data_IF_413908654944
#
_entry.id   IF_413908654944
#
_cell.length_a   1.000
_cell.length_b   1.000
_cell.length_c   1.000
_cell.angle_alpha   90.00
_cell.angle_beta   90.00
_cell.angle_gamma   90.00
#
_symmetry.space_group_name_H-M   'P 1'
#
loop_
_entity.id
_entity.type
_entity.pdbx_description
1 polymer ?
#
# COMPACT_ATOMS: atom_id res chain seq x y z
N UNK A 1 -17.48 -5.04 -1.63
CA UNK A 1 -18.13 -5.50 -3.21
C UNK A 1 -16.52 -5.48 -3.63
N UNK A 2 -16.51 -6.14 -4.53
CA UNK A 2 -14.66 -6.05 -5.43
C UNK A 2 -14.90 -4.96 -5.74
N UNK A 3 -13.50 -4.11 -5.65
CA UNK A 3 -13.18 -3.70 -7.02
C UNK A 3 -12.63 -3.69 -8.07
N UNK A 4 -12.97 -3.20 -9.05
CA UNK A 4 -12.80 -3.65 -10.51
C UNK A 4 -11.31 -3.02 -10.70
N UNK A 5 -10.28 -3.54 -11.89
CA UNK A 5 -9.03 -3.27 -12.19
C UNK A 5 -8.53 -2.23 -12.42
N UNK A 6 -9.29 -0.86 -12.93
CA UNK A 6 -8.83 0.12 -12.43
C UNK A 6 -8.71 0.91 -11.39
N UNK A 7 -9.82 0.25 -10.48
CA UNK A 7 -9.98 1.29 -9.18
C UNK A 7 -8.82 0.85 -8.33
N UNK A 8 -8.40 -0.88 -8.66
CA UNK A 8 -7.55 -1.81 -7.70
C UNK A 8 -5.62 -0.78 -8.49
N UNK A 9 -5.74 -0.64 -9.66
CA UNK A 9 -4.62 0.28 -10.17
C UNK A 9 -4.86 1.77 -9.50
N UNK A 10 -5.51 2.25 -9.50
CA UNK A 10 -5.81 3.57 -8.80
C UNK A 10 -5.06 3.66 -7.28
N UNK A 11 -5.72 2.59 -6.50
CA UNK A 11 -5.11 2.32 -5.25
C UNK A 11 -3.85 2.04 -5.11
N UNK A 12 -3.49 1.33 -5.99
CA UNK A 12 -1.43 0.55 -6.01
C UNK A 12 -0.85 2.09 -6.27
N UNK A 13 -1.64 2.31 -7.58
CA UNK A 13 -0.18 4.14 -7.64
C UNK A 13 -0.44 4.99 -6.57
N UNK A 14 -1.84 5.06 -6.00
CA UNK A 14 -2.06 5.93 -4.63
C UNK A 14 -1.54 5.84 -3.94
N UNK A 15 -0.85 4.25 -3.22
CA UNK A 15 -0.64 3.63 -2.09
C UNK A 15 0.76 4.04 -2.18
N UNK A 16 1.68 3.47 -3.46
CA UNK A 16 2.96 4.07 -4.01
C UNK A 16 3.32 5.11 -3.47
N UNK A 17 2.66 6.20 -3.98
CA UNK A 17 2.93 7.62 -3.57
C UNK A 17 3.04 7.67 -2.30
N UNK A 18 1.89 6.98 -1.78
CA UNK A 18 2.05 7.65 0.07
C UNK A 18 2.89 6.76 0.94
N UNK A 19 3.52 5.38 0.31
CA UNK A 19 4.19 5.42 1.06
C UNK A 19 5.98 5.69 0.32
N UNK A 20 5.88 6.14 -0.45
CA UNK A 20 7.05 7.08 -1.23
C UNK A 20 7.15 8.21 0.01
N UNK A 21 6.34 8.98 0.16
CA UNK A 21 6.45 10.37 0.81
C UNK A 21 6.45 9.62 2.50
N UNK A 22 6.03 8.71 2.97
CA UNK A 22 5.93 8.39 4.48
C UNK A 22 7.43 8.07 4.70
N UNK A 23 8.11 7.45 3.94
CA UNK A 23 9.17 6.94 3.39
C UNK A 23 10.20 7.93 3.31
N UNK A 24 10.09 9.02 3.03
CA UNK A 24 10.75 10.13 3.48
C UNK A 24 10.58 11.04 4.74
N UNK A 25 9.49 11.10 5.42
CA UNK A 25 9.26 11.62 6.53
C UNK A 25 9.61 10.54 7.68
N UNK A 26 10.19 9.64 7.52
CA UNK A 26 10.21 8.43 8.93
C UNK A 26 11.30 8.64 9.13
N UNK A 27 11.81 8.80 10.21
CA UNK A 27 13.50 9.16 11.17
C UNK A 27 14.05 7.39 11.17
N UNK A 28 13.02 6.44 11.77
CA UNK A 28 14.07 5.53 12.15
C UNK A 28 14.10 4.71 10.93
N UNK A 29 15.41 3.97 10.87
CA UNK A 29 16.12 3.64 9.85
C UNK A 29 15.00 2.09 8.83
N UNK A 30 15.21 1.45 10.59
CA UNK A 30 14.29 0.15 9.96
C UNK A 30 13.07 0.41 9.31
N UNK A 31 12.70 1.12 10.17
CA UNK A 31 10.61 1.65 9.72
C UNK A 31 10.68 2.11 8.17
N UNK A 32 11.93 3.26 8.07
CA UNK A 32 12.01 4.02 6.36
C UNK A 32 12.29 2.54 5.61
N UNK A 33 12.99 1.73 5.69
CA UNK A 33 13.38 0.85 4.79
C UNK A 33 12.47 -0.67 4.68
N UNK A 34 11.23 -0.67 5.50
CA UNK A 34 10.20 -1.33 5.32
C UNK A 34 9.64 -0.70 4.06
N UNK A 35 9.06 0.47 4.77
CA UNK A 35 8.64 1.52 3.88
C UNK A 35 8.57 1.45 2.51
N UNK A 36 10.04 1.84 2.48
CA UNK A 36 10.60 1.90 0.69
C UNK A 36 10.30 0.23 -0.17
N UNK A 37 10.49 -0.90 0.64
CA UNK A 37 10.36 -2.21 0.37
C UNK A 37 8.76 -2.23 0.01
N UNK A 38 8.00 -1.79 1.07
CA UNK A 38 6.23 -2.01 0.66
C UNK A 38 6.77 -1.16 -0.78
N UNK A 39 6.57 0.00 -0.54
CA UNK A 39 6.48 1.14 -2.31
C UNK A 39 7.33 0.70 -3.56
N UNK A 40 8.48 0.15 -3.31
CA UNK A 40 8.72 -1.09 -4.65
C UNK A 40 7.67 -2.34 -5.10
N UNK A 41 7.05 -3.40 -4.21
CA UNK A 41 6.18 -3.90 -4.15
C UNK A 41 4.76 -3.70 -4.97
N UNK A 42 4.37 -2.44 -4.64
CA UNK A 42 3.49 -1.29 -5.10
C UNK A 42 3.30 -1.08 -6.45
N UNK A 43 5.17 -0.54 -6.63
CA UNK A 43 5.42 -0.09 -8.19
C UNK A 43 5.53 -1.07 -9.36
N UNK A 44 5.47 -2.28 -8.59
CA UNK A 44 5.26 -3.40 -9.59
C UNK A 44 4.21 -3.99 -10.16
N UNK A 45 3.08 -3.51 -8.50
CA UNK A 45 1.87 -4.39 -8.80
C UNK A 45 0.75 -3.43 -10.03
N UNK A 46 1.32 -2.09 -9.70
CA UNK A 46 1.11 -0.58 -10.84
C UNK A 46 1.20 -1.17 -11.80
N UNK A 47 2.32 -1.94 -12.17
CA UNK A 47 3.14 -1.81 -13.68
C UNK A 47 2.47 -3.49 -14.34
N UNK A 48 1.83 -4.36 -13.26
CA UNK A 48 1.38 -5.30 -13.77
C UNK A 48 -0.19 -5.16 -14.35
N UNK A 49 -0.88 -3.86 -13.29
CA UNK A 49 -1.92 -3.94 -13.77
C UNK A 49 -2.09 -3.39 -14.49
N UNK A 50 -1.06 -2.15 -15.18
CA UNK A 50 -1.01 -1.03 -16.43
C UNK A 50 -1.04 -2.09 -18.10
N UNK A 51 -0.18 -3.22 -17.15
CA UNK A 51 -0.17 -4.15 -18.82
C UNK A 51 -1.67 -4.91 -19.07
N UNK A 52 -2.14 -5.05 -17.94
CA UNK A 52 -3.79 -5.74 -17.79
C UNK A 52 -5.04 -4.82 -18.65
N UNK A 53 -4.94 -3.60 -18.19
CA UNK A 53 -5.86 -2.35 -18.18
C UNK A 53 -5.45 -1.80 -19.62
N UNK A 54 -4.00 -1.54 -19.93
CA UNK A 54 -3.47 -0.89 -21.06
C UNK A 54 -4.01 0.73 -21.00
N UNK A 55 -3.76 1.08 -19.65
CA UNK A 55 -4.28 2.39 -18.78
C UNK A 55 -3.18 2.77 -18.11
N UNK A 56 -2.65 4.10 -17.90
CA UNK A 56 -2.09 4.36 -16.56
C UNK A 56 -2.83 5.47 -15.40
N UNK A 57 -2.96 5.10 -14.80
CA UNK A 57 -3.64 5.79 -13.60
C UNK A 57 -2.67 6.67 -12.45
N UNK A 58 -3.15 8.01 -12.11
CA UNK A 58 -2.30 8.74 -11.32
C UNK A 58 -2.66 8.67 -9.63
N UNK A 59 -2.28 8.60 -8.89
CA UNK A 59 -2.68 8.67 -7.64
C UNK A 59 -3.83 9.88 -7.33
N UNK A 60 -4.51 9.19 -6.74
CA UNK A 60 -5.31 10.42 -5.84
C UNK A 60 -4.42 11.24 -4.98
N UNK A 61 -4.42 12.58 -5.42
CA UNK A 61 -3.86 13.74 -4.20
C UNK A 61 -4.14 13.89 -3.07
N UNK A 62 -5.74 13.65 -2.95
CA UNK A 62 -6.22 14.15 -1.50
C UNK A 62 -6.33 12.68 -0.69
N UNK A 63 -5.66 11.80 -0.81
CA UNK A 63 -5.65 11.15 -0.12
C UNK A 63 -3.92 10.64 0.16
N UNK A 64 -3.09 10.52 -0.74
CA UNK A 64 -1.91 11.46 -0.20
C UNK A 64 -1.96 12.10 0.87
N UNK A 65 -1.98 13.32 0.39
CA UNK A 65 -2.20 14.37 1.10
C UNK A 65 -2.76 14.06 2.86
N UNK A 66 -3.85 13.25 2.57
CA UNK A 66 -4.62 12.63 3.76
C UNK A 66 -3.83 11.98 4.89
N UNK A 67 -3.22 10.89 4.21
CA UNK A 67 -1.95 10.01 4.82
C UNK A 67 -0.78 11.02 5.42
N UNK A 68 0.10 11.41 4.54
CA UNK A 68 0.80 12.63 4.93
C UNK A 68 0.60 13.37 5.81
N UNK A 69 -0.46 14.23 6.05
CA UNK A 69 -1.02 15.00 7.31
C UNK A 69 -1.28 14.33 8.73
N UNK A 70 -1.75 12.84 8.43
CA UNK A 70 -1.79 11.62 9.26
C UNK A 70 -0.11 11.66 10.27
N UNK A 71 0.33 11.68 9.30
CA UNK A 71 2.21 11.27 9.50
C UNK A 71 2.45 12.44 10.32
N UNK A 72 2.58 13.32 9.97
CA UNK A 72 2.93 14.83 10.50
C UNK A 72 2.18 14.96 12.00
N UNK A 73 1.02 15.23 11.79
CA UNK A 73 0.33 15.39 13.05
C UNK A 73 0.21 14.41 13.56
N UNK A 74 -0.56 12.98 14.08
CA UNK A 74 -0.51 11.92 14.94
C UNK A 74 0.66 10.85 14.90
N UNK A 75 1.65 11.22 13.99
CA UNK A 75 3.05 10.00 14.17
C UNK A 75 2.92 8.99 13.29
N UNK A 76 3.71 8.67 13.11
CA UNK A 76 3.88 7.08 12.35
C UNK A 76 3.12 5.93 12.79
N UNK A 77 2.84 5.92 14.29
CA UNK A 77 1.76 4.61 14.79
C UNK A 77 0.54 4.70 13.92
N UNK A 78 0.09 6.07 14.53
CA UNK A 78 -1.62 5.83 13.87
C UNK A 78 -1.15 5.84 12.57
N UNK A 79 -0.27 6.05 11.39
CA UNK A 79 -1.01 6.14 9.50
C UNK A 79 -0.58 4.80 9.57
N UNK A 80 0.72 3.70 10.19
CA UNK A 80 1.25 2.32 9.81
C UNK A 80 0.15 1.72 10.38
N UNK A 81 -1.23 2.12 10.84
CA UNK A 81 -2.40 1.30 11.43
C UNK A 81 -3.48 1.59 10.30
N UNK A 82 -3.33 2.62 9.57
CA UNK A 82 -4.12 3.40 8.74
C UNK A 82 -4.10 2.37 7.12
N UNK A 83 -2.53 2.25 7.07
CA UNK A 83 -2.04 1.68 5.81
C UNK A 83 -2.12 -0.14 5.87
N UNK A 84 -1.92 -0.54 7.69
CA UNK A 84 -2.89 -1.87 7.67
C UNK A 84 -3.63 -2.17 7.12
N UNK A 85 -5.09 -1.76 7.22
CA UNK A 85 -6.39 -1.73 6.67
C UNK A 85 -6.40 -1.51 5.62
N UNK A 86 -5.78 -0.40 4.77
CA UNK A 86 -6.01 -0.47 3.85
C UNK A 86 -5.11 -1.97 2.93
N UNK A 87 -4.22 -2.29 3.19
CA UNK A 87 -3.45 -3.55 3.16
C UNK A 87 -4.67 -5.04 3.05
N UNK A 88 -5.21 -5.35 4.30
CA UNK A 88 -6.08 -5.81 4.10
C UNK A 88 -7.39 -5.99 3.05
N UNK A 89 -8.13 -4.80 2.90
CA UNK A 89 -8.80 -4.79 1.82
C UNK A 89 -8.17 -4.73 0.52
N UNK A 90 -6.89 -4.67 0.52
CA UNK A 90 -6.39 -5.07 -1.17
C UNK A 90 -6.32 -6.65 -1.26
N UNK A 91 -6.13 -6.91 -0.36
CA UNK A 91 -5.79 -8.16 -0.24
C UNK A 91 -7.19 -9.38 -0.64
N UNK A 92 -8.27 -8.75 -0.06
CA UNK A 92 -9.20 -9.25 -0.30
C UNK A 92 -9.31 -9.11 -1.56
N UNK A 93 -9.97 -7.62 -2.17
CA UNK A 93 -9.79 -7.39 -3.87
C UNK A 93 -9.23 -8.62 -4.47
N UNK A 94 -8.06 -8.49 -4.64
CA UNK A 94 -7.01 -9.17 -5.10
C UNK A 94 -7.36 -10.86 -5.24
N UNK A 95 -7.81 -11.39 -4.04
CA UNK A 95 -8.18 -12.85 -4.14
C UNK A 95 -9.17 -13.28 -4.59
N UNK A 96 -10.39 -12.21 -5.30
CA UNK A 96 -11.69 -12.08 -6.51
C UNK A 96 -10.86 -12.55 -7.50
N UNK A 97 -9.53 -12.64 -7.53
CA UNK A 97 -9.02 -12.74 -9.02
C UNK A 97 -8.19 -13.91 -9.27
N UNK A 98 -8.59 -14.56 -8.05
CA UNK A 98 -7.65 -15.77 -8.02
C UNK A 98 -7.41 -16.68 -9.05
N UNK A 99 -7.97 -16.50 -9.99
CA UNK A 99 -7.69 -17.34 -11.46
C UNK A 99 -6.29 -17.20 -12.07
N UNK A 100 -5.85 -15.73 -11.95
CA UNK A 100 -4.65 -15.46 -12.46
C UNK A 100 -3.66 -15.80 -11.19
N UNK A 101 -2.57 -16.32 -11.57
CA UNK A 101 -1.38 -16.62 -10.86
C UNK A 101 -0.54 -15.55 -10.97
N UNK A 102 -0.44 -14.75 -11.70
CA UNK A 102 0.30 -13.04 -11.20
C UNK A 102 -0.81 -12.79 -9.66
N UNK A 103 -1.75 -12.65 -10.13
CA UNK A 103 -3.27 -11.88 -9.04
C UNK A 103 -2.68 -12.44 -7.85
N UNK A 104 -2.40 -14.37 -7.55
CA UNK A 104 -2.41 -14.82 -6.54
C UNK A 104 -1.11 -14.10 -5.52
N UNK A 105 -0.19 -13.96 -6.10
CA UNK A 105 1.26 -13.26 -6.21
C UNK A 105 1.03 -12.02 -5.03
N UNK A 106 0.33 -10.91 -6.17
CA UNK A 106 0.12 -9.78 -5.09
C UNK A 106 -0.89 -9.93 -4.55
N UNK A 107 -2.22 -10.70 -4.01
CA UNK A 107 -2.79 -11.68 -2.55
C UNK A 107 -1.53 -11.43 -1.86
N UNK A 108 -0.93 -12.52 -2.23
CA UNK A 108 0.11 -12.72 -0.83
C UNK A 108 1.20 -11.68 -0.65
N UNK A 109 1.83 -11.22 -1.51
CA UNK A 109 2.65 -10.01 -1.06
C UNK A 109 1.76 -8.96 -0.49
N UNK A 110 0.09 -8.39 -0.45
CA UNK A 110 -0.63 -7.73 0.42
C UNK A 110 -0.82 -8.55 1.54
N UNK A 111 -0.85 -9.51 1.93
CA UNK A 111 -1.26 -10.15 2.94
C UNK A 111 0.29 -9.83 4.09
N UNK A 112 1.46 -10.11 2.92
CA UNK A 112 2.56 -9.81 3.75
C UNK A 112 2.85 -8.33 4.02
N UNK A 113 2.20 -7.72 3.83
CA UNK A 113 2.42 -5.76 3.65
C UNK A 113 1.39 -5.72 5.37
N UNK A 114 0.66 -6.29 5.41
CA UNK A 114 -0.52 -6.28 6.64
C UNK A 114 0.47 -6.62 7.56
N UNK A 115 1.27 -7.54 7.58
CA UNK A 115 1.59 -8.56 8.63
C UNK A 115 2.76 -7.88 9.38
N UNK A 116 3.94 -7.05 7.88
CA UNK A 116 4.71 -6.47 8.53
C UNK A 116 4.74 -5.02 8.95
N UNK A 117 2.87 -4.57 8.53
CA UNK A 117 2.81 -2.88 9.18
C UNK A 117 2.61 -3.07 10.77
N UNK A 118 1.33 -4.92 10.71
CA UNK A 118 0.82 -5.16 11.93
C UNK A 118 2.07 -5.11 13.06
N UNK A 119 3.54 -5.67 12.69
CA UNK A 119 4.27 -5.55 13.51
C UNK A 119 5.03 -4.39 13.86
N UNK A 120 5.28 -3.73 12.68
CA UNK A 120 5.72 -2.21 13.10
C UNK A 120 4.65 -1.20 14.21
N UNK A 121 3.45 -1.69 13.55
CA UNK A 121 2.67 -0.77 14.61
C UNK A 121 2.27 -1.47 16.21
N UNK A 122 2.77 -2.81 16.52
CA UNK A 122 3.28 -3.29 17.70
C UNK A 122 4.74 -2.94 18.34
N UNK A 123 5.54 -3.03 17.40
CA UNK A 123 6.74 -2.53 17.68
C UNK A 123 6.63 -0.89 18.57
N UNK A 124 5.50 -0.17 18.02
CA UNK A 124 5.38 1.50 18.66
C UNK A 124 4.52 1.70 19.26
N UNK A 125 4.07 0.71 20.42
CA UNK A 125 3.46 0.74 21.51
C UNK A 125 2.21 1.80 21.04
N UNK A 126 1.29 1.46 20.29
CA UNK A 126 0.10 2.07 20.09
C UNK A 126 -0.52 2.11 20.97
#
# INVERSE_FOLDING_TARGET
MAKNLLNLQRDESTLCEVYRRLAELEKDPVRRQTLVRIMHDERRHCAILKRRTGREMAPDPKRVFWYVWIMRVLGPAFVVRQMELCEKGTEASYSLYAEREEFIRIASEEKRHGEELTNLAGAMRL
#
